data_IF_519417245198
#
_entry.id   IF_519417245198
#
_cell.length_a   1.000
_cell.length_b   1.000
_cell.length_c   1.000
_cell.angle_alpha   90.00
_cell.angle_beta   90.00
_cell.angle_gamma   90.00
#
_symmetry.space_group_name_H-M   'P 1'
#
loop_
_entity.id
_entity.type
_entity.pdbx_description
1 polymer ?
#
# COMPACT_ATOMS: atom_id res chain seq x y z
N UNK A 1 -9.13 12.34 -23.02
CA UNK A 1 -8.50 11.35 -23.96
C UNK A 1 -8.08 10.16 -23.15
N UNK A 2 -8.51 9.13 -24.00
CA UNK A 2 -8.70 7.63 -23.37
C UNK A 2 -7.01 6.73 -22.82
N UNK A 3 -6.12 7.59 -23.34
CA UNK A 3 -4.66 7.15 -22.69
C UNK A 3 -4.80 7.42 -21.21
N UNK A 4 -5.45 8.24 -20.64
CA UNK A 4 -5.09 8.73 -19.30
C UNK A 4 -6.29 7.57 -17.85
N UNK A 5 -6.93 7.34 -18.75
CA UNK A 5 -7.88 6.44 -18.26
C UNK A 5 -7.45 5.17 -17.68
N UNK A 6 -6.85 4.73 -18.48
CA UNK A 6 -6.03 3.48 -17.89
C UNK A 6 -4.58 3.71 -16.97
N UNK A 7 -4.60 4.73 -16.68
CA UNK A 7 -3.42 4.79 -15.85
C UNK A 7 -4.70 5.74 -14.18
N UNK A 8 -5.65 5.36 -14.35
CA UNK A 8 -6.66 5.67 -13.10
C UNK A 8 -5.85 4.72 -11.51
N UNK A 9 -5.80 5.47 -11.02
CA UNK A 9 -5.55 4.73 -9.28
C UNK A 9 -6.01 4.81 -8.59
N UNK A 10 -6.80 4.30 -7.51
CA UNK A 10 -7.22 4.46 -6.19
C UNK A 10 -6.28 4.40 -5.13
N UNK A 11 -6.48 5.32 -4.01
CA UNK A 11 -5.37 5.09 -2.34
C UNK A 11 -6.94 5.15 -1.80
N UNK A 12 -6.29 4.01 -0.71
CA UNK A 12 -7.36 3.44 0.26
C UNK A 12 -6.24 3.41 1.63
N UNK A 13 -6.42 4.31 2.96
CA UNK A 13 -6.05 4.71 3.77
C UNK A 13 -6.07 4.17 5.32
N UNK A 14 -5.86 3.37 6.18
CA UNK A 14 -6.40 3.14 7.57
C UNK A 14 -5.37 4.08 8.59
N UNK A 15 -6.26 4.16 9.83
CA UNK A 15 -5.24 4.93 10.87
C UNK A 15 -5.93 4.25 11.82
N UNK A 16 -4.65 4.94 12.78
CA UNK A 16 -5.42 3.74 14.32
C UNK A 16 -5.84 4.98 15.03
N UNK A 17 -5.76 4.66 16.29
CA UNK A 17 -6.53 5.81 17.47
C UNK A 17 -5.86 6.44 17.66
N UNK A 18 -4.27 6.60 16.85
CA UNK A 18 -3.94 7.86 17.58
C UNK A 18 -4.11 8.76 15.99
N UNK A 19 -5.14 8.53 14.65
CA UNK A 19 -4.41 9.36 13.82
C UNK A 19 -3.44 8.75 12.74
N UNK A 20 -2.83 7.79 13.62
CA UNK A 20 -1.30 7.56 12.56
C UNK A 20 -1.88 6.51 11.54
N UNK A 21 -1.22 6.90 10.22
CA UNK A 21 -1.50 5.84 9.42
C UNK A 21 -0.97 4.54 9.53
N UNK A 22 -1.55 3.54 9.46
CA UNK A 22 -1.28 2.24 9.37
C UNK A 22 -1.18 1.31 8.23
N UNK A 23 -1.58 1.71 7.38
CA UNK A 23 -1.79 0.54 6.31
C UNK A 23 -2.41 2.21 4.32
N UNK A 24 -1.39 2.31 3.53
CA UNK A 24 -1.72 2.17 2.41
C UNK A 24 -2.11 1.29 1.42
N UNK A 25 -3.36 1.40 1.04
CA UNK A 25 -3.51 0.27 -0.58
C UNK A 25 -3.33 1.27 -1.63
N UNK A 26 -3.07 0.83 -2.42
CA UNK A 26 -2.93 0.76 -4.18
C UNK A 26 -4.06 0.14 -4.88
N UNK A 27 -4.78 1.03 -5.76
CA UNK A 27 -5.48 0.19 -6.51
C UNK A 27 -5.16 0.73 -8.08
N UNK A 28 -5.41 -0.42 -9.19
CA UNK A 28 -5.10 0.13 -10.55
C UNK A 28 -6.37 -0.73 -11.05
N UNK A 29 -6.69 0.55 -11.78
CA UNK A 29 -7.96 0.46 -12.77
C UNK A 29 -7.76 -0.69 -13.79
N UNK A 30 -8.78 -1.59 -13.99
CA UNK A 30 -8.67 -2.76 -15.06
C UNK A 30 -9.46 -2.42 -16.57
N UNK A 31 -8.88 -2.10 -17.59
CA UNK A 31 -10.37 -1.44 -17.92
C UNK A 31 -10.73 -2.79 -18.82
N UNK A 32 -10.11 -3.54 -19.06
CA UNK A 32 -10.56 -4.80 -19.64
C UNK A 32 -11.50 -5.51 -18.98
N UNK A 33 -11.51 -5.89 -17.47
CA UNK A 33 -12.48 -6.21 -16.35
C UNK A 33 -13.29 -5.20 -15.85
N UNK A 34 -13.30 -3.71 -15.92
CA UNK A 34 -13.85 -2.76 -15.92
C UNK A 34 -14.08 -2.71 -14.28
N UNK A 35 -13.14 -3.00 -13.97
CA UNK A 35 -12.81 -2.68 -11.86
C UNK A 35 -11.85 -2.45 -11.95
N UNK A 36 -11.74 -2.45 -10.31
CA UNK A 36 -10.70 -2.17 -9.72
C UNK A 36 -9.83 -3.53 -9.10
N UNK A 37 -8.51 -3.27 -9.29
CA UNK A 37 -7.36 -4.26 -9.32
C UNK A 37 -6.74 -4.12 -7.95
N UNK A 38 -6.25 -4.83 -7.40
CA UNK A 38 -5.17 -4.54 -6.00
C UNK A 38 -4.04 -4.45 -6.91
N UNK A 39 -2.98 -4.02 -6.27
CA UNK A 39 -1.87 -3.55 -6.75
C UNK A 39 -0.65 -3.47 -5.80
N UNK A 40 -0.92 -2.83 -4.64
CA UNK A 40 -0.28 -2.35 -3.61
C UNK A 40 -0.32 -2.18 -2.43
N UNK A 41 0.84 -2.30 -1.29
CA UNK A 41 0.26 -2.30 0.27
C UNK A 41 1.13 -2.13 1.01
N UNK A 42 1.05 -0.82 1.29
CA UNK A 42 2.04 -0.57 2.26
C UNK A 42 1.83 -0.37 3.99
N UNK A 43 1.80 -0.83 5.09
CA UNK A 43 1.81 -0.59 6.34
C UNK A 43 3.18 -0.28 6.93
N UNK A 44 2.55 0.19 8.07
CA UNK A 44 3.28 1.02 9.05
C UNK A 44 2.99 0.78 10.10
N UNK A 45 3.89 0.11 10.70
CA UNK A 45 4.32 -0.56 12.03
C UNK A 45 5.08 0.82 13.21
N UNK A 46 4.25 0.71 14.29
CA UNK A 46 4.76 2.26 15.18
C UNK A 46 5.58 1.20 16.43
N UNK A 47 6.54 1.63 17.14
CA UNK A 47 7.38 0.97 18.31
C UNK A 47 7.64 2.48 18.93
N UNK A 48 7.55 2.52 19.86
CA UNK A 48 8.16 4.02 20.24
C UNK A 48 8.31 4.99 19.47
N UNK A 49 9.95 5.50 19.04
CA UNK A 49 10.07 6.42 17.99
C UNK A 49 10.49 5.83 16.98
N UNK A 50 10.26 4.45 16.91
CA UNK A 50 10.83 3.65 15.39
C UNK A 50 9.58 3.22 14.50
N UNK A 51 9.33 3.53 13.26
CA UNK A 51 8.12 3.21 12.36
C UNK A 51 9.23 2.40 11.50
N UNK A 52 8.87 1.04 11.16
CA UNK A 52 8.71 0.23 10.15
C UNK A 52 8.21 0.09 8.98
N UNK A 53 8.22 0.00 8.01
CA UNK A 53 7.48 0.46 6.73
C UNK A 53 7.72 -0.96 6.00
N UNK A 54 6.49 -1.97 5.75
CA UNK A 54 6.46 -3.04 4.95
C UNK A 54 5.47 -2.96 3.64
N UNK A 55 6.14 -3.35 2.35
CA UNK A 55 5.79 -3.22 1.75
C UNK A 55 5.45 -4.79 0.79
N UNK A 56 4.32 -4.32 0.12
CA UNK A 56 3.67 -5.89 -0.40
C UNK A 56 3.18 -5.60 -1.69
N UNK A 57 3.38 -6.67 -2.64
CA UNK A 57 2.83 -6.40 -3.79
C UNK A 57 1.45 -7.58 -4.51
N UNK A 58 0.66 -7.09 -4.87
CA UNK A 58 -0.39 -7.97 -4.97
C UNK A 58 0.37 -8.94 -6.23
N UNK A 59 -0.55 -10.15 -5.93
CA UNK A 59 0.05 -12.10 -6.73
C UNK A 59 -1.20 -12.14 -7.37
N UNK A 60 -1.18 -12.04 -8.58
CA UNK A 60 -2.73 -12.55 -9.29
C UNK A 60 -3.00 -14.05 -8.95
N UNK A 61 -2.04 -15.05 -9.08
CA UNK A 61 -1.96 -16.26 -8.79
C UNK A 61 -2.25 -16.58 -7.60
N UNK A 62 -1.60 -16.08 -6.94
CA UNK A 62 -1.96 -16.55 -5.56
C UNK A 62 -3.24 -16.04 -4.92
N UNK A 63 -3.49 -14.69 -5.42
CA UNK A 63 -4.72 -14.00 -5.05
C UNK A 63 -4.41 -13.50 -3.60
N UNK A 64 -3.38 -13.06 -3.18
CA UNK A 64 -2.96 -12.46 -2.07
C UNK A 64 -1.97 -11.54 -2.00
N UNK A 65 -1.70 -10.79 -1.22
CA UNK A 65 -0.31 -9.92 -0.92
C UNK A 65 0.78 -10.88 -0.58
N UNK A 66 1.85 -10.09 -1.51
CA UNK A 66 3.07 -11.08 -0.95
C UNK A 66 4.07 -9.66 -0.43
N UNK A 67 4.39 -10.38 0.20
CA UNK A 67 6.21 -9.26 0.75
C UNK A 67 7.13 -9.31 -0.14
N UNK A 68 7.05 -7.72 -0.24
CA UNK A 68 8.42 -7.45 -0.55
C UNK A 68 10.08 -7.37 0.73
N UNK A 69 10.37 -8.40 0.84
CA UNK A 69 11.19 -7.89 1.94
C UNK A 69 12.58 -6.84 1.02
N UNK A 70 13.02 -6.75 0.48
CA UNK A 70 13.98 -5.88 0.17
C UNK A 70 13.83 -4.27 0.27
N UNK A 71 12.42 -4.19 0.31
CA UNK A 71 11.84 -2.43 0.26
C UNK A 71 11.26 -2.39 1.81
N UNK A 72 11.54 -3.56 3.04
CA UNK A 72 11.33 -3.14 4.38
C UNK A 72 11.98 -2.15 4.71
N UNK A 73 12.02 -1.50 5.14
CA UNK A 73 12.42 -0.15 6.03
C UNK A 73 12.11 0.40 6.88
N UNK A 74 13.29 -0.04 8.49
CA UNK A 74 12.79 0.78 9.45
C UNK A 74 13.52 2.06 9.85
N UNK A 75 12.65 3.16 10.54
CA UNK A 75 13.47 4.38 10.65
C UNK A 75 12.98 4.87 11.98
N UNK A 76 13.68 5.40 12.74
CA UNK A 76 13.82 6.12 13.79
C UNK A 76 13.34 7.81 13.83
N UNK A 77 11.78 7.66 14.04
CA UNK A 77 11.67 8.95 14.32
C UNK A 77 11.80 9.81 15.37
N UNK A 78 12.93 10.76 15.35
CA UNK A 78 12.98 11.59 17.15
C UNK A 78 11.96 12.80 17.06
N UNK A 79 10.75 12.69 16.32
CA UNK A 79 9.93 13.87 16.71
C UNK A 79 8.65 12.50 17.05
N UNK A 80 8.71 11.60 17.24
CA UNK A 80 7.43 11.13 17.54
C UNK A 80 7.70 10.63 18.94
#
# INVERSE_FOLDING_TARGET
>A
DGSTLANYMKYNYKYDDQNRMTESEAMKWNAVKNTWANDMCIRYAYQGKSVTTTYYKWNNKKGTYVLIPEMTITMDNPNM
#
